data_IF_858757626535
#
_entry.id   IF_858757626535
#
_cell.length_a   1.000
_cell.length_b   1.000
_cell.length_c   1.000
_cell.angle_alpha   90.00
_cell.angle_beta   90.00
_cell.angle_gamma   90.00
#
_symmetry.space_group_name_H-M   'P 1'
#
loop_
_entity.id
_entity.type
_entity.pdbx_description
1 polymer ?
#
# COMPACT_ATOMS: atom_id res chain seq x y z
N UNK A 1 19.98 12.77 2.53
CA UNK A 1 21.39 12.25 2.73
C UNK A 1 22.27 12.01 1.12
N UNK A 2 23.51 12.36 0.79
CA UNK A 2 24.00 11.82 -0.18
C UNK A 2 24.93 10.92 0.00
N UNK A 3 24.19 9.17 -0.66
CA UNK A 3 25.61 8.39 -0.33
C UNK A 3 26.47 8.59 -1.60
N UNK A 4 27.82 8.13 -1.36
CA UNK A 4 29.41 8.18 -2.14
C UNK A 4 29.73 6.71 -2.41
N UNK A 5 30.02 6.15 -3.54
CA UNK A 5 30.47 4.89 -3.85
C UNK A 5 31.59 5.06 -5.06
N UNK A 6 32.51 4.03 -5.44
CA UNK A 6 33.21 3.62 -6.23
C UNK A 6 32.80 2.32 -7.20
N UNK A 7 32.82 2.25 -8.24
CA UNK A 7 32.81 1.13 -8.82
C UNK A 7 33.97 -0.13 -8.87
N UNK A 8 33.18 -1.35 -8.95
CA UNK A 8 34.05 -2.54 -8.62
C UNK A 8 34.79 -2.20 -9.90
N UNK A 9 35.94 -3.10 -10.34
CA UNK A 9 37.26 -3.41 -11.18
C UNK A 9 36.36 -3.54 -12.51
N UNK A 10 35.09 -4.07 -12.64
CA UNK A 10 34.19 -4.84 -14.07
C UNK A 10 33.63 -2.75 -14.33
N UNK A 11 33.70 -2.20 -13.60
CA UNK A 11 32.96 -0.42 -13.65
C UNK A 11 31.08 -0.67 -12.68
N UNK A 12 31.42 -1.71 -11.98
CA UNK A 12 29.43 -1.73 -11.47
C UNK A 12 29.81 -1.10 -10.05
N UNK A 13 28.68 -0.20 -9.87
CA UNK A 13 28.29 -0.22 -8.54
C UNK A 13 26.65 -0.59 -7.82
N UNK A 14 26.99 -1.50 -6.77
CA UNK A 14 25.98 -2.11 -6.08
C UNK A 14 25.59 -1.59 -5.11
N UNK A 15 23.86 -0.61 -4.90
CA UNK A 15 23.20 0.06 -3.81
C UNK A 15 21.85 -0.49 -3.22
N UNK A 16 22.07 -1.18 -2.15
CA UNK A 16 21.18 -1.41 -1.50
C UNK A 16 20.13 -0.48 -1.33
N UNK A 17 18.77 -0.19 -1.50
CA UNK A 17 17.87 0.80 -1.16
C UNK A 17 17.30 0.69 0.01
N UNK A 18 16.70 1.31 0.96
CA UNK A 18 15.52 0.61 1.70
C UNK A 18 15.14 2.30 2.22
N UNK A 19 13.84 1.70 2.49
CA UNK A 19 12.92 3.16 3.11
C UNK A 19 11.90 2.21 3.76
N UNK A 20 12.19 2.02 5.06
CA UNK A 20 11.39 1.82 6.47
C UNK A 20 10.27 2.48 6.84
N UNK A 21 9.06 2.27 6.76
CA UNK A 21 7.66 2.54 6.83
C UNK A 21 7.38 4.00 5.89
N UNK A 22 8.20 3.97 4.75
CA UNK A 22 7.54 4.82 3.53
C UNK A 22 5.93 4.83 3.53
N UNK A 23 5.39 6.30 2.90
CA UNK A 23 4.11 6.44 2.71
C UNK A 23 3.53 5.22 1.42
N UNK A 24 4.34 4.99 0.87
CA UNK A 24 3.79 3.99 -0.63
C UNK A 24 4.02 4.82 -2.01
N UNK A 25 5.34 5.33 -2.11
CA UNK A 25 5.37 6.68 -3.09
C UNK A 25 6.72 6.14 -4.46
N UNK A 26 6.99 6.63 -5.23
CA UNK A 26 7.13 6.38 -6.36
C UNK A 26 8.75 7.43 -5.71
N UNK A 27 10.22 6.98 -5.84
CA UNK A 27 11.41 7.87 -5.71
C UNK A 27 11.63 7.80 -6.53
N UNK A 28 12.64 8.97 -7.81
CA UNK A 28 13.18 9.03 -8.39
C UNK A 28 14.69 8.55 -7.67
N UNK A 29 15.88 8.31 -8.41
CA UNK A 29 17.35 7.67 -8.08
C UNK A 29 17.56 8.57 -9.32
N UNK A 30 18.74 9.48 -9.30
CA UNK A 30 19.68 9.59 -10.13
C UNK A 30 21.12 9.65 -8.95
N UNK A 31 22.05 8.94 -9.99
CA UNK A 31 23.47 8.87 -9.81
C UNK A 31 23.96 9.85 -11.01
N UNK A 32 25.31 10.26 -10.54
CA UNK A 32 25.95 11.13 -11.21
C UNK A 32 27.62 10.84 -11.07
N UNK A 33 28.42 11.04 -11.99
CA UNK A 33 30.00 10.70 -11.81
C UNK A 33 30.39 11.84 -11.39
N UNK A 34 31.38 11.51 -10.03
CA UNK A 34 32.15 13.01 -9.24
C UNK A 34 32.96 13.74 -10.19
N UNK A 35 33.83 13.20 -11.10
CA UNK A 35 34.54 13.56 -11.75
C UNK A 35 33.95 14.11 -13.17
N UNK A 36 32.81 13.78 -13.53
CA UNK A 36 31.95 13.93 -14.67
C UNK A 36 30.65 14.04 -14.32
N UNK A 37 30.25 15.51 -13.47
CA UNK A 37 28.93 15.39 -13.04
C UNK A 37 27.99 15.47 -14.84
N UNK A 38 28.40 15.63 -15.28
CA UNK A 38 27.00 15.87 -16.81
C UNK A 38 26.51 14.57 -16.91
N UNK A 39 27.61 13.27 -16.73
CA UNK A 39 27.12 12.03 -16.91
C UNK A 39 26.09 11.43 -15.70
N UNK A 40 24.99 11.68 -15.92
CA UNK A 40 23.75 10.85 -14.87
C UNK A 40 22.85 9.97 -15.72
N UNK A 41 22.70 8.97 -14.92
CA UNK A 41 21.60 8.08 -15.36
C UNK A 41 21.01 8.25 -13.99
N UNK A 42 19.46 7.81 -14.45
CA UNK A 42 18.08 7.75 -13.20
C UNK A 42 17.48 6.21 -13.58
N UNK A 43 16.89 6.33 -12.32
CA UNK A 43 16.12 5.03 -12.37
C UNK A 43 14.60 5.40 -11.12
N UNK A 44 14.04 4.72 -10.56
CA UNK A 44 12.86 5.05 -9.77
C UNK A 44 12.57 3.59 -9.35
N UNK A 45 12.65 3.78 -7.95
CA UNK A 45 12.18 2.61 -6.81
C UNK A 45 10.71 3.14 -5.96
N UNK A 46 9.97 2.20 -5.85
CA UNK A 46 8.85 2.14 -5.31
C UNK A 46 8.88 1.15 -4.15
N UNK A 47 8.92 1.49 -2.52
CA UNK A 47 8.36 1.02 -1.75
C UNK A 47 7.34 1.22 -1.51
N UNK A 48 6.32 -0.25 -1.60
CA UNK A 48 4.49 0.00 -0.82
C UNK A 48 4.69 0.18 0.79
N UNK A 49 3.33 0.41 1.00
CA UNK A 49 2.92 0.46 2.49
C UNK A 49 1.66 -0.13 2.38
N UNK A 50 1.64 -1.06 3.78
CA UNK A 50 0.76 -1.82 4.19
C UNK A 50 -0.42 -1.48 4.48
N UNK A 51 -0.61 0.15 4.58
CA UNK A 51 -1.86 1.17 4.53
C UNK A 51 -2.41 1.29 3.62
N UNK A 52 -2.30 0.83 2.33
CA UNK A 52 -3.27 1.29 1.44
C UNK A 52 -2.90 -0.06 0.14
N UNK A 53 -4.18 0.04 -0.20
CA UNK A 53 -4.49 -1.59 -1.30
C UNK A 53 -3.83 -1.23 -2.34
N UNK A 54 -2.98 -3.06 -2.98
CA UNK A 54 -2.31 -3.21 -4.35
C UNK A 54 -3.59 -2.75 -5.74
N UNK A 55 -3.98 -1.73 -5.29
CA UNK A 55 -5.26 -1.17 -6.34
C UNK A 55 -4.65 -0.08 -7.46
N UNK A 56 -5.73 -0.08 -8.98
CA UNK A 56 -5.63 1.30 -9.49
C UNK A 56 -5.87 2.15 -9.25
N UNK A 57 -6.70 2.27 -8.24
CA UNK A 57 -7.89 3.63 -7.62
C UNK A 57 -7.46 4.03 -6.57
N UNK A 58 -5.95 3.36 -5.90
CA UNK A 58 -5.36 3.46 -4.82
C UNK A 58 -5.08 4.76 -4.79
N UNK A 59 -4.58 5.73 -3.86
CA UNK A 59 -3.73 7.10 -3.80
C UNK A 59 -2.33 6.68 -3.89
N UNK A 60 -1.98 5.64 -2.88
CA UNK A 60 -0.46 5.21 -2.59
C UNK A 60 0.00 3.73 -3.46
N UNK A 61 1.31 3.61 -3.65
CA UNK A 61 1.33 2.45 -3.99
C UNK A 61 1.67 1.36 -2.99
N UNK A 62 0.42 0.62 -2.74
CA UNK A 62 0.02 -0.29 -1.49
C UNK A 62 0.66 -1.73 -1.74
N UNK A 63 0.15 -2.46 -0.44
CA UNK A 63 0.06 -3.88 -0.93
C UNK A 63 -0.53 -4.79 1.03
N UNK A 64 -1.54 -3.58 1.45
CA UNK A 64 -2.78 -4.17 2.22
C UNK A 64 -3.25 -5.49 2.08
N UNK A 65 -3.18 -6.53 2.70
CA UNK A 65 -3.69 -7.89 2.31
C UNK A 65 -5.35 -7.77 1.87
N UNK A 66 -5.97 -8.31 0.67
CA UNK A 66 -7.09 -8.44 -0.03
C UNK A 66 -7.73 -9.21 1.39
N UNK A 67 -7.51 -10.04 2.20
CA UNK A 67 -8.55 -10.75 3.47
C UNK A 67 -7.51 -11.62 4.16
N UNK A 68 -8.10 -11.77 5.21
CA UNK A 68 -7.97 -11.87 6.70
C UNK A 68 -8.60 -12.70 6.85
N UNK A 69 -8.31 -14.29 7.97
CA UNK A 69 -8.76 -15.13 8.32
C UNK A 69 -8.82 -14.92 9.93
N UNK A 70 -9.94 -15.39 10.81
CA UNK A 70 -9.97 -15.47 11.75
C UNK A 70 -10.77 -16.78 12.18
N UNK A 71 -10.88 -17.61 13.28
CA UNK A 71 -11.52 -18.99 13.89
C UNK A 71 -12.24 -18.90 14.80
N UNK A 72 -13.33 -18.37 15.16
CA UNK A 72 -14.48 -18.84 16.43
C UNK A 72 -14.86 -19.86 16.41
N UNK A 73 -14.92 -20.37 17.73
CA UNK A 73 -16.06 -21.73 17.78
C UNK A 73 -15.61 -22.55 16.58
N UNK A 74 -13.79 -22.91 16.56
CA UNK A 74 -13.96 -23.85 15.73
C UNK A 74 -14.31 -23.94 13.72
N UNK A 75 -14.66 -22.48 13.61
CA UNK A 75 -15.28 -21.68 12.78
C UNK A 75 -14.46 -21.00 11.88
N UNK A 76 -13.86 -21.22 10.79
CA UNK A 76 -13.12 -20.38 10.01
C UNK A 76 -14.04 -19.34 9.34
N UNK A 77 -13.67 -17.95 9.69
CA UNK A 77 -13.77 -16.77 8.95
C UNK A 77 -13.29 -16.05 8.19
N UNK A 78 -13.82 -15.46 7.33
CA UNK A 78 -12.62 -15.19 6.19
C UNK A 78 -13.31 -13.34 5.69
N UNK A 79 -12.57 -11.95 6.11
CA UNK A 79 -13.24 -11.19 6.32
C UNK A 79 -12.07 -10.43 5.02
N UNK A 80 -12.62 -9.51 4.13
CA UNK A 80 -12.12 -9.00 3.28
C UNK A 80 -11.81 -7.33 3.51
N UNK A 81 -10.49 -6.96 3.18
CA UNK A 81 -10.12 -5.54 3.18
C UNK A 81 -11.72 -4.38 3.37
N UNK A 82 -11.61 -3.20 3.83
CA UNK A 82 -12.53 -2.23 3.43
C UNK A 82 -12.39 -1.37 1.92
N UNK A 83 -13.56 -1.29 1.20
CA UNK A 83 -13.31 -0.20 -0.28
C UNK A 83 -13.18 1.26 0.02
N UNK A 84 -11.95 1.36 -0.80
CA UNK A 84 -12.44 2.41 -1.37
C UNK A 84 -13.08 3.34 -1.49
N UNK A 85 -13.51 4.25 -1.63
CA UNK A 85 -14.43 4.87 -2.64
C UNK A 85 -14.44 5.01 -3.74
N UNK A 86 -13.52 4.97 -4.31
CA UNK A 86 -13.87 4.62 -5.62
C UNK A 86 -13.47 3.14 -6.22
N UNK A 87 -14.34 2.11 -5.17
CA UNK A 87 -14.24 0.68 -5.29
C UNK A 87 -15.52 0.54 -5.02
N UNK A 88 -16.30 1.29 -4.40
CA UNK A 88 -18.16 1.00 -3.77
C UNK A 88 -18.66 1.90 -4.78
N UNK A 89 -19.88 1.33 -5.11
CA UNK A 89 -21.31 1.98 -5.31
C UNK A 89 -22.27 1.89 -4.12
N UNK A 90 -22.58 3.02 -4.15
CA UNK A 90 -24.14 3.40 -2.70
C UNK A 90 -23.25 3.20 -1.28
N UNK A 91 -22.18 3.75 -1.28
CA UNK A 91 -21.78 4.44 0.02
C UNK A 91 -22.04 5.40 0.25
N UNK A 92 -22.86 6.16 1.96
CA UNK A 92 -23.55 7.07 2.23
C UNK A 92 -22.28 8.03 2.45
N UNK A 93 -21.05 7.82 2.89
CA UNK A 93 -19.98 8.59 3.25
C UNK A 93 -18.66 8.29 2.55
N UNK A 94 -17.87 8.93 2.78
CA UNK A 94 -16.41 8.53 2.96
C UNK A 94 -15.58 9.10 3.92
N UNK A 95 -14.32 8.49 4.86
CA UNK A 95 -13.32 8.72 5.71
C UNK A 95 -12.20 8.97 4.56
N UNK A 96 -11.23 9.69 4.84
CA UNK A 96 -9.67 9.99 4.52
C UNK A 96 -8.98 9.08 5.93
N UNK A 97 -8.36 8.17 5.64
CA UNK A 97 -7.05 7.92 6.37
C UNK A 97 -6.03 7.12 5.75
N UNK A 98 -4.98 7.41 6.48
CA UNK A 98 -3.68 6.78 6.06
C UNK A 98 -3.43 6.88 4.84
N UNK A 99 -4.05 8.27 4.07
CA UNK A 99 -3.52 8.91 2.75
C UNK A 99 -4.89 8.15 1.16
N UNK A 100 -5.14 7.46 2.08
CA UNK A 100 -6.33 7.09 1.32
C UNK A 100 -8.00 7.29 1.54
N UNK A 101 -9.22 7.40 0.60
CA UNK A 101 -9.99 7.83 0.64
C UNK A 101 -11.32 6.40 0.78
N UNK A 102 -11.48 6.38 2.08
CA UNK A 102 -12.37 4.71 2.28
C UNK A 102 -13.73 5.25 2.11
N UNK A 103 -14.46 4.53 1.87
CA UNK A 103 -16.28 3.70 2.02
C UNK A 103 -16.85 3.74 3.36
N UNK A 104 -17.46 4.42 3.60
CA UNK A 104 -18.68 4.26 5.11
C UNK A 104 -19.98 3.97 4.40
N UNK A 105 -20.45 2.93 5.32
CA UNK A 105 -21.78 2.75 4.73
C UNK A 105 -22.51 2.71 6.27
N UNK A 106 -24.04 3.17 6.07
CA UNK A 106 -24.86 2.47 6.95
C UNK A 106 -25.16 1.03 7.10
N UNK A 107 -25.75 0.69 7.97
CA UNK A 107 -26.31 -0.66 8.44
C UNK A 107 -26.72 -1.50 6.92
N UNK A 108 -27.87 -0.21 6.15
CA UNK A 108 -28.38 -0.93 5.39
C UNK A 108 -27.79 -0.99 3.99
N UNK A 109 -26.73 -0.08 4.07
CA UNK A 109 -25.72 0.01 2.99
C UNK A 109 -24.79 -0.98 2.65
N UNK A 110 -24.29 -1.58 3.77
CA UNK A 110 -23.16 -2.50 4.07
C UNK A 110 -24.04 -3.80 3.69
N UNK A 111 -25.54 -4.53 4.42
CA UNK A 111 -26.11 -5.42 4.12
C UNK A 111 -26.31 -5.51 2.73
N UNK A 112 -26.34 -4.15 1.65
CA UNK A 112 -26.71 -4.20 0.50
C UNK A 112 -25.47 -4.25 -0.28
N UNK A 113 -24.27 -3.88 0.44
CA UNK A 113 -23.04 -4.00 -0.73
C UNK A 113 -22.39 -5.73 -0.14
N UNK A 114 -22.57 -6.59 0.80
CA UNK A 114 -21.78 -7.67 1.29
C UNK A 114 -22.67 -8.31 1.55
N UNK A 115 -22.30 -9.97 1.07
CA UNK A 115 -23.40 -10.95 0.77
C UNK A 115 -23.81 -11.22 2.41
N UNK A 116 -22.97 -10.97 3.48
CA UNK A 116 -23.06 -11.28 4.79
C UNK A 116 -22.36 -10.32 5.72
N UNK A 117 -22.82 -9.52 6.96
CA UNK A 117 -21.75 -8.56 7.43
C UNK A 117 -21.80 -9.64 8.68
N UNK A 118 -20.27 -9.29 9.30
CA UNK A 118 -19.67 -10.45 10.50
C UNK A 118 -20.80 -9.58 11.67
N UNK A 119 -20.72 -11.07 12.47
CA UNK A 119 -21.06 -10.45 14.05
C UNK A 119 -19.80 -9.81 14.90
N UNK A 120 -20.15 -8.89 15.81
CA UNK A 120 -19.88 -8.21 16.60
C UNK A 120 -18.43 -9.62 17.41
N UNK A 121 -19.13 -10.50 17.35
CA UNK A 121 -17.81 -11.99 18.68
C UNK A 121 -17.17 -12.08 17.32
N UNK A 122 -17.66 -11.60 15.83
CA UNK A 122 -16.17 -12.74 14.68
C UNK A 122 -14.92 -11.68 14.48
N UNK A 123 -15.20 -10.34 15.19
CA UNK A 123 -14.63 -8.81 15.28
C UNK A 123 -12.86 -8.85 15.75
N UNK A 124 -13.40 -9.49 17.04
CA UNK A 124 -12.99 -9.16 18.31
C UNK A 124 -11.87 -9.99 18.68
N UNK A 125 -11.83 -11.30 17.57
CA UNK A 125 -10.69 -12.24 18.49
C UNK A 125 -9.26 -11.57 18.08
#
# INVERSE_FOLDING_TARGET
>A
TEYRGVTDANGNATVVVTQKEGPGVKTPLVVSSVNFPALTAETAVIFTTITSPDSDKASMYGHMIESATATLNGITYTFTRPKLAAEASGADKSVVDTNETWALFTWSGADNHCDILPDAEQLVQ
#
